data_IF_750749850867
#
_entry.id   IF_750749850867
#
_cell.length_a   1.000
_cell.length_b   1.000
_cell.length_c   1.000
_cell.angle_alpha   90.00
_cell.angle_beta   90.00
_cell.angle_gamma   90.00
#
_symmetry.space_group_name_H-M   'P 1'
#
loop_
_entity.id
_entity.type
_entity.pdbx_description
1 polymer ?
#
# COMPACT_ATOMS: atom_id res chain seq x y z
N UNK A 1 -9.79 -9.35 2.56
CA UNK A 1 -10.27 -8.18 2.23
C UNK A 1 -10.64 -8.46 0.88
N UNK A 2 -11.99 -7.56 -0.01
CA UNK A 2 -12.05 -7.41 -1.24
C UNK A 2 -12.04 -5.95 -1.48
N UNK A 3 -10.44 -5.63 -2.64
CA UNK A 3 -10.52 -4.57 -2.90
C UNK A 3 -11.26 -4.22 -4.30
N UNK A 4 -12.05 -3.29 -4.36
CA UNK A 4 -12.73 -2.65 -6.10
C UNK A 4 -11.97 -1.31 -6.26
N UNK A 5 -11.14 -1.72 -7.51
CA UNK A 5 -10.39 0.20 -7.90
C UNK A 5 -11.00 0.26 -9.19
N UNK A 6 -11.55 0.83 -9.69
CA UNK A 6 -11.84 1.81 -11.06
C UNK A 6 -10.57 1.65 -12.22
N UNK A 7 -11.00 1.81 -13.00
CA UNK A 7 -9.67 1.80 -14.14
C UNK A 7 -8.75 3.09 -14.21
N UNK A 8 -9.39 3.79 -13.36
CA UNK A 8 -9.03 4.99 -13.35
C UNK A 8 -7.78 5.41 -12.34
N UNK A 9 -8.53 4.52 -10.95
CA UNK A 9 -7.95 4.13 -10.09
C UNK A 9 -6.74 3.58 -9.68
N UNK A 10 -6.64 2.58 -10.56
CA UNK A 10 -5.53 1.31 -11.04
C UNK A 10 -4.30 1.91 -12.00
N UNK A 11 -4.92 2.63 -12.53
CA UNK A 11 -3.97 3.36 -13.44
C UNK A 11 -3.16 4.26 -12.89
N UNK A 12 -4.08 5.44 -11.87
CA UNK A 12 -3.38 6.34 -10.76
C UNK A 12 -2.11 5.45 -9.80
N UNK A 13 -2.30 4.44 -9.36
CA UNK A 13 -1.85 3.71 -8.43
C UNK A 13 -0.24 3.59 -8.89
N UNK A 14 -0.59 2.68 -10.27
CA UNK A 14 0.62 2.31 -11.12
C UNK A 14 1.63 3.53 -11.41
N UNK A 15 0.72 4.44 -12.11
CA UNK A 15 1.97 5.93 -11.74
C UNK A 15 2.37 6.49 -10.87
N UNK A 16 1.84 6.33 -9.61
CA UNK A 16 2.06 6.85 -8.49
C UNK A 16 3.86 5.53 -7.70
N UNK A 17 3.46 4.85 -8.21
CA UNK A 17 3.76 2.93 -8.02
C UNK A 17 5.75 3.88 -9.13
N UNK A 18 5.36 4.24 -10.11
CA UNK A 18 6.58 4.45 -11.37
C UNK A 18 7.50 5.53 -10.00
N UNK A 19 7.03 6.60 -10.13
CA UNK A 19 7.35 7.94 -9.58
C UNK A 19 8.28 8.10 -8.04
N UNK A 20 7.43 7.04 -7.33
CA UNK A 20 7.37 7.03 -6.26
C UNK A 20 8.94 6.44 -5.40
N UNK A 21 9.69 7.47 -4.48
CA UNK A 21 10.76 6.69 -4.33
C UNK A 21 10.81 6.28 -2.67
N UNK A 22 9.80 6.83 -1.45
CA UNK A 22 9.60 6.45 -0.44
C UNK A 22 8.94 4.79 -0.81
N UNK A 23 10.18 4.04 -0.16
CA UNK A 23 9.61 2.48 -0.20
C UNK A 23 8.68 1.76 0.65
N UNK A 24 8.22 2.60 1.56
CA UNK A 24 6.94 2.10 2.75
C UNK A 24 5.04 2.93 1.62
N UNK A 25 6.03 3.75 1.26
CA UNK A 25 4.57 4.27 0.09
C UNK A 25 4.36 2.97 -0.76
N UNK A 26 5.27 2.73 -1.77
CA UNK A 26 5.43 1.78 -2.67
C UNK A 26 4.64 0.38 -2.69
N UNK A 27 4.93 -0.08 -0.76
CA UNK A 27 4.85 -1.39 -0.65
C UNK A 27 3.10 -1.31 -0.24
N UNK A 28 2.60 -0.10 0.25
CA UNK A 28 1.28 0.18 0.46
C UNK A 28 0.57 0.11 -1.01
N UNK A 29 1.23 1.01 -2.43
CA UNK A 29 0.51 0.80 -3.53
C UNK A 29 0.63 -0.33 -3.90
N UNK A 30 1.68 -1.48 -4.01
CA UNK A 30 1.68 -2.61 -4.34
C UNK A 30 0.48 -3.66 -3.58
N UNK A 31 0.58 -3.30 -2.41
CA UNK A 31 -0.42 -4.09 -1.48
C UNK A 31 -1.93 -3.91 -1.80
N UNK A 32 -2.06 -2.97 -2.28
CA UNK A 32 -3.21 -2.24 -2.80
C UNK A 32 -3.65 -3.16 -4.30
N UNK A 33 -2.76 -2.77 -4.74
CA UNK A 33 -3.13 -3.39 -6.42
C UNK A 33 -3.29 -5.13 -6.54
N UNK A 34 -2.13 -6.07 -5.95
CA UNK A 34 -1.99 -7.61 -5.56
C UNK A 34 -3.44 -7.45 -5.25
N UNK A 35 -3.94 -6.88 -3.71
CA UNK A 35 -5.44 -7.37 -3.20
C UNK A 35 -6.23 -7.39 -4.50
N UNK A 36 -6.45 -5.89 -5.17
CA UNK A 36 -7.13 -5.63 -6.21
C UNK A 36 -7.03 -7.27 -7.45
N UNK A 37 -6.00 -7.31 -8.02
CA UNK A 37 -5.50 -8.61 -8.36
C UNK A 37 -5.86 -9.57 -7.88
N UNK A 38 -6.98 -10.18 -6.76
CA UNK A 38 -7.01 -11.46 -6.54
C UNK A 38 -6.13 -11.99 -5.20
N UNK A 39 -4.89 -11.45 -4.93
CA UNK A 39 -3.72 -12.35 -4.35
C UNK A 39 -4.44 -11.89 -2.81
N UNK A 40 -4.41 -13.15 -1.96
CA UNK A 40 -5.02 -13.02 -0.26
C UNK A 40 -3.65 -12.58 0.32
N UNK A 41 -4.37 -11.72 1.73
CA UNK A 41 -2.79 -11.09 2.59
C UNK A 41 -1.72 -11.97 2.59
N UNK A 42 -1.53 -13.43 3.00
CA UNK A 42 -0.91 -14.69 3.48
C UNK A 42 0.40 -13.85 2.19
N UNK A 43 -0.05 -14.10 0.79
CA UNK A 43 0.62 -14.25 -0.40
C UNK A 43 1.19 -12.92 -0.85
N UNK A 44 0.37 -11.49 -0.38
CA UNK A 44 1.10 -10.28 -0.80
C UNK A 44 2.46 -10.06 0.38
N UNK A 45 2.10 -10.73 1.86
CA UNK A 45 2.54 -10.85 3.01
C UNK A 45 3.94 -11.25 2.30
N UNK A 46 3.99 -12.57 1.51
CA UNK A 46 5.18 -13.00 1.16
C UNK A 46 5.85 -12.54 0.44
N UNK A 47 5.20 -12.06 -0.63
CA UNK A 47 6.00 -11.38 -1.88
C UNK A 47 6.89 -9.91 -1.31
N UNK A 48 5.68 -9.13 -0.52
CA UNK A 48 6.78 -8.09 -0.12
C UNK A 48 7.10 -7.96 0.94
N UNK A 49 7.44 -9.51 2.13
CA UNK A 49 8.26 -9.58 2.77
C UNK A 49 7.94 -8.86 4.06
N UNK A 50 7.01 -8.36 4.50
CA UNK A 50 6.18 -7.93 5.57
C UNK A 50 5.22 -9.03 6.29
N UNK A 51 4.88 -8.34 7.20
CA UNK A 51 3.96 -9.22 7.90
C UNK A 51 2.36 -9.06 8.20
N UNK A 52 1.88 -10.13 8.13
CA UNK A 52 0.62 -10.30 6.95
C UNK A 52 -0.25 -9.11 8.30
N UNK A 53 -0.33 -8.67 9.39
CA UNK A 53 -1.16 -7.80 9.80
C UNK A 53 -0.75 -6.28 9.46
N UNK A 54 0.82 -6.13 9.00
CA UNK A 54 0.71 -4.63 8.35
C UNK A 54 0.03 -4.60 7.03
N UNK A 55 0.65 -6.06 6.32
CA UNK A 55 -0.89 -5.40 4.99
C UNK A 55 -2.34 -5.67 5.26
N UNK A 56 -2.80 -6.29 6.30
CA UNK A 56 -4.60 -5.75 6.58
C UNK A 56 -4.16 -4.52 6.60
N UNK A 57 -3.30 -3.30 7.46
CA UNK A 57 -3.81 -2.42 7.97
C UNK A 57 -3.38 -1.41 6.60
N UNK A 58 -2.40 -2.03 5.80
CA UNK A 58 -2.56 -1.16 4.60
C UNK A 58 -3.60 -1.11 3.77
N UNK A 59 -4.52 -1.84 3.58
CA UNK A 59 -5.73 -2.23 3.25
C UNK A 59 -6.84 -1.60 3.92
N UNK A 60 -6.75 -1.78 5.12
CA UNK A 60 -7.81 -0.87 5.81
C UNK A 60 -7.97 0.68 5.50
N UNK A 61 -6.22 1.14 5.92
CA UNK A 61 -5.99 3.05 5.76
C UNK A 61 -6.74 3.15 4.31
N UNK A 62 -6.20 2.67 3.36
CA UNK A 62 -6.48 2.79 1.82
C UNK A 62 -8.20 3.02 1.39
N UNK A 63 -9.28 1.66 2.14
CA UNK A 63 -10.47 1.20 1.96
C UNK A 63 -10.85 2.46 2.64
N UNK A 64 -9.82 3.23 3.52
CA UNK A 64 -10.95 3.94 4.70
C UNK A 64 -10.98 5.74 4.22
N UNK A 65 -9.74 5.59 3.55
CA UNK A 65 -8.95 7.20 2.98
C UNK A 65 -8.28 7.17 1.82
N UNK A 66 -8.54 5.85 1.24
CA UNK A 66 -6.99 6.49 0.31
C UNK A 66 -5.26 6.13 0.61
N UNK A 67 -5.66 6.16 1.68
CA UNK A 67 -4.10 6.53 2.41
C UNK A 67 -2.96 5.53 2.16
N UNK A 68 -1.94 6.57 1.50
CA UNK A 68 -0.64 5.48 0.63
C UNK A 68 0.04 6.06 1.45
N UNK A 69 0.80 7.21 2.49
CA UNK A 69 1.71 7.91 2.86
C UNK A 69 1.21 7.56 4.81
N UNK A 70 2.34 7.18 5.06
CA UNK A 70 2.64 7.10 6.80
C UNK A 70 2.95 8.56 7.05
N UNK A 71 2.09 8.84 8.35
CA UNK A 71 1.78 10.25 9.03
C UNK A 71 2.63 10.74 9.70
N UNK A 72 3.49 9.65 10.11
CA UNK A 72 4.80 9.30 10.76
C UNK A 72 5.72 10.46 10.52
N UNK A 73 5.71 11.55 10.27
CA UNK A 73 6.88 12.42 9.98
C UNK A 73 8.31 12.03 11.19
N UNK A 74 9.25 12.02 10.64
CA UNK A 74 10.19 11.06 11.70
C UNK A 74 10.83 12.25 12.88
N UNK A 75 10.87 11.73 13.83
CA UNK A 75 11.55 12.79 14.91
C UNK A 75 12.47 13.47 14.56
N UNK A 76 12.14 14.86 14.79
CA UNK A 76 13.47 15.91 14.83
C UNK A 76 14.17 16.07 15.06
N UNK A 77 15.32 15.15 14.70
CA UNK A 77 16.98 14.92 14.71
C UNK A 77 17.16 15.96 15.58
N UNK A 78 17.39 15.94 16.82
CA UNK A 78 17.79 16.89 17.81
C UNK A 78 19.69 17.10 17.44
N UNK A 79 20.10 17.06 16.68
CA UNK A 79 21.58 17.15 16.36
C UNK A 79 22.01 18.43 16.09
#
# INVERSE_FOLDING_TARGET
MKITLTPQQKLRLEQMHHIERDSRVCDRIKAVLLAFEGWSQIMISQALRIHESTVARHLSDYVLSEKLKPENGGSQSKL
#
